data_IF_529538349950
#
_entry.id   IF_529538349950
#
_cell.length_a   1.000
_cell.length_b   1.000
_cell.length_c   1.000
_cell.angle_alpha   90.00
_cell.angle_beta   90.00
_cell.angle_gamma   90.00
#
_symmetry.space_group_name_H-M   'P 1'
#
loop_
_entity.id
_entity.type
_entity.pdbx_description
1 polymer ?
#
# COMPACT_ATOMS: atom_id res chain seq x y z
N UNK A 1 2.74 2.13 18.60
CA UNK A 1 2.11 2.67 17.67
C UNK A 1 0.62 1.22 17.16
N UNK A 2 -0.16 1.79 16.86
CA UNK A 2 -1.37 0.71 16.87
C UNK A 2 -2.13 0.82 15.50
N UNK A 3 -2.28 -0.37 14.75
CA UNK A 3 -2.61 -0.63 13.51
C UNK A 3 -4.29 -1.10 13.82
N UNK A 4 -4.90 -0.88 13.30
CA UNK A 4 -6.18 -0.61 13.09
C UNK A 4 -6.89 -1.06 11.91
N UNK A 5 -7.66 -2.17 11.34
CA UNK A 5 -8.32 -2.36 10.60
C UNK A 5 -9.42 -2.19 10.64
N UNK A 6 -9.39 -1.62 9.36
CA UNK A 6 -10.74 -0.40 9.05
C UNK A 6 -11.90 -1.29 7.95
N UNK A 7 -12.86 -1.10 8.97
CA UNK A 7 -14.26 -2.23 8.55
C UNK A 7 -14.72 -1.24 7.18
N UNK A 8 -14.48 -2.23 6.23
CA UNK A 8 -15.24 -1.83 4.82
C UNK A 8 -16.70 -2.36 4.80
N UNK A 9 -17.11 -0.80 4.84
CA UNK A 9 -19.25 -1.05 4.85
C UNK A 9 -19.76 -0.86 4.14
N UNK A 10 -19.04 -0.41 2.86
CA UNK A 10 -19.41 -0.12 1.64
C UNK A 10 -18.68 -1.01 0.44
N UNK A 11 -19.41 -1.33 -0.37
CA UNK A 11 -18.23 -1.74 -1.50
C UNK A 11 -17.52 -0.65 -2.31
N UNK A 12 -16.37 -1.14 -1.10
CA UNK A 12 -14.97 0.09 -1.29
C UNK A 12 -14.48 -0.08 -2.84
N UNK A 13 -14.62 0.43 -3.71
CA UNK A 13 -13.97 0.37 -4.68
C UNK A 13 -12.47 1.31 -4.44
N UNK A 14 -11.44 0.20 -4.73
CA UNK A 14 -9.81 0.65 -4.22
C UNK A 14 -9.43 1.63 -5.59
N UNK A 15 -10.36 1.58 -6.46
CA UNK A 15 -9.90 2.42 -7.76
C UNK A 15 -10.81 3.94 -7.72
N UNK A 16 -11.61 3.81 -6.79
CA UNK A 16 -12.26 5.12 -6.57
C UNK A 16 -11.30 6.10 -5.66
N UNK A 17 -10.90 5.14 -4.64
CA UNK A 17 -10.31 6.13 -3.62
C UNK A 17 -8.97 6.36 -4.07
N UNK A 18 -8.39 5.34 -4.50
CA UNK A 18 -6.91 5.58 -5.32
C UNK A 18 -6.36 5.15 -6.38
N UNK A 19 -7.31 5.68 -7.62
CA UNK A 19 -7.53 5.22 -8.76
C UNK A 19 -6.22 5.13 -9.70
N UNK A 20 -4.70 5.97 -9.26
CA UNK A 20 -3.92 6.18 -10.06
C UNK A 20 -2.81 5.10 -9.23
N UNK A 21 -3.04 5.20 -7.71
CA UNK A 21 -2.13 4.13 -7.75
C UNK A 21 -2.48 2.91 -7.42
N UNK A 22 -4.08 2.50 -7.55
CA UNK A 22 -3.83 0.86 -7.83
C UNK A 22 -3.35 0.70 -8.87
N UNK A 23 -3.96 1.41 -10.00
CA UNK A 23 -3.27 1.15 -11.68
C UNK A 23 -1.64 1.57 -11.84
N UNK A 24 -0.93 2.03 -10.88
CA UNK A 24 0.34 1.71 -10.63
C UNK A 24 1.12 0.32 -10.57
N UNK A 25 0.16 0.31 -8.98
CA UNK A 25 1.20 -1.08 -8.55
C UNK A 25 0.58 -2.41 -8.73
N UNK A 26 -0.64 -2.40 -9.04
CA UNK A 26 -1.73 -3.35 -9.78
C UNK A 26 -1.90 -3.93 -11.16
N UNK A 27 -1.95 -2.60 -12.42
CA UNK A 27 -2.02 -2.70 -13.87
C UNK A 27 -3.30 -2.89 -13.45
N UNK A 28 -2.76 -4.30 -14.58
CA UNK A 28 -3.93 -5.10 -14.89
C UNK A 28 -4.08 -6.54 -14.67
N UNK A 29 -3.64 -6.82 -12.96
CA UNK A 29 -3.58 -7.88 -12.42
C UNK A 29 -4.75 -8.03 -11.65
N UNK A 30 -5.35 -9.27 -11.56
CA UNK A 30 -6.30 -9.84 -10.66
C UNK A 30 -6.20 -9.76 -8.77
N UNK A 31 -7.05 -9.17 -8.74
CA UNK A 31 -6.40 -8.70 -6.98
C UNK A 31 -7.76 -9.63 -6.52
N UNK A 32 -7.49 -10.35 -5.30
CA UNK A 32 -8.40 -11.80 -4.58
C UNK A 32 -9.16 -10.96 -3.98
N UNK A 33 -8.18 -10.01 -2.78
CA UNK A 33 -8.99 -9.37 -1.58
C UNK A 33 -8.04 -8.35 -1.46
N UNK A 34 -8.53 -7.06 -0.72
CA UNK A 34 -8.03 -6.30 -0.36
C UNK A 34 -8.62 -5.72 1.42
N UNK A 35 -7.83 -5.42 2.31
CA UNK A 35 -8.02 -4.80 3.22
C UNK A 35 -7.70 -3.56 3.62
N UNK A 36 -8.10 -2.84 4.25
CA UNK A 36 -7.99 -1.77 4.75
C UNK A 36 -7.43 -1.38 6.70
N UNK A 37 -6.31 -1.16 5.96
CA UNK A 37 -5.90 -0.69 7.36
C UNK A 37 -5.58 0.81 8.14
N UNK A 38 -5.30 1.25 9.26
CA UNK A 38 -4.95 2.87 9.58
C UNK A 38 -3.71 2.18 10.37
N UNK A 39 -2.22 3.22 10.72
CA UNK A 39 -1.82 2.97 11.36
C UNK A 39 -1.43 4.28 11.84
N UNK A 40 -2.37 5.18 12.98
CA UNK A 40 -2.19 6.15 13.44
C UNK A 40 -2.60 7.30 11.96
N UNK A 41 -2.22 8.13 11.48
CA UNK A 41 -2.23 9.26 10.25
C UNK A 41 -1.94 8.64 8.60
N UNK A 42 -1.27 7.26 8.73
CA UNK A 42 -1.02 6.65 7.65
C UNK A 42 -2.26 5.77 6.87
N UNK A 43 -2.77 5.70 6.03
CA UNK A 43 -3.39 4.62 5.24
C UNK A 43 -2.85 3.53 4.77
N UNK A 44 -3.25 2.37 5.10
CA UNK A 44 -2.27 0.98 4.44
C UNK A 44 -3.45 0.51 3.96
N UNK A 45 -3.08 0.10 2.74
CA UNK A 45 -3.91 -0.57 1.33
C UNK A 45 -3.07 -1.95 1.87
N UNK A 46 -3.71 -3.13 1.88
CA UNK A 46 -3.51 -4.44 1.81
C UNK A 46 -3.92 -5.14 0.48
N UNK A 47 -3.44 -5.98 -0.36
CA UNK A 47 -3.86 -5.99 -1.42
C UNK A 47 -3.31 -7.17 -1.90
N UNK A 48 -3.71 -9.02 -1.52
CA UNK A 48 -3.58 -9.78 -2.24
C UNK A 48 -3.66 -10.29 -3.28
N UNK A 49 -2.94 -10.37 -4.59
CA UNK A 49 -2.96 -11.10 -5.68
C UNK A 49 -2.64 -12.78 -5.63
N UNK A 50 -2.97 -13.70 -5.94
CA UNK A 50 -2.55 -14.98 -6.12
C UNK A 50 -1.28 -14.99 -6.15
N UNK A 51 -0.19 -14.36 -6.81
CA UNK A 51 1.27 -14.57 -6.65
C UNK A 51 1.77 -13.81 -5.87
N UNK A 52 1.41 -13.21 -5.60
CA UNK A 52 2.27 -11.58 -4.86
C UNK A 52 0.66 -10.68 -4.05
N UNK A 53 1.70 -10.81 -2.66
CA UNK A 53 1.12 -9.18 -1.81
C UNK A 53 1.43 -7.93 -1.95
N UNK A 54 0.78 -7.00 -2.59
CA UNK A 54 1.14 -5.62 -2.43
C UNK A 54 0.74 -4.83 -1.28
N UNK A 55 1.50 -4.11 -0.48
CA UNK A 55 1.07 -3.18 1.07
C UNK A 55 1.60 -1.97 0.57
N UNK A 56 0.60 -0.74 0.08
CA UNK A 56 0.78 0.15 -0.12
C UNK A 56 -0.02 0.79 1.61
N UNK A 57 1.06 2.12 1.76
CA UNK A 57 1.28 3.00 3.11
C UNK A 57 1.25 4.24 2.22
N UNK A 58 0.36 4.80 2.12
CA UNK A 58 -0.27 6.22 1.95
C UNK A 58 -0.23 7.61 3.44
N UNK A 59 0.38 8.86 2.97
CA UNK A 59 0.88 9.71 3.98
C UNK A 59 0.46 11.04 3.20
N UNK A 60 -0.35 12.03 4.05
CA UNK A 60 -1.34 13.11 3.36
C UNK A 60 -0.25 14.28 4.21
N UNK A 61 0.35 13.64 5.34
CA UNK A 61 0.93 15.37 6.25
C UNK A 61 2.41 14.95 6.23
N UNK A 62 2.83 13.90 6.77
CA UNK A 62 4.18 13.18 7.26
C UNK A 62 5.14 12.56 6.08
N UNK A 63 6.36 12.44 6.57
CA UNK A 63 6.67 11.06 5.40
C UNK A 63 7.21 9.68 6.34
N UNK A 64 6.54 8.99 5.71
CA UNK A 64 6.79 7.59 6.33
C UNK A 64 7.97 7.28 7.36
N UNK A 65 7.99 6.78 7.84
CA UNK A 65 9.31 6.61 8.53
C UNK A 65 10.07 4.87 8.27
N UNK A 66 10.97 4.75 8.43
CA UNK A 66 11.46 3.56 8.57
C UNK A 66 10.54 2.26 9.20
N UNK A 67 10.22 2.72 10.49
CA UNK A 67 10.27 2.24 11.66
C UNK A 67 8.61 1.99 11.42
N UNK A 68 7.98 2.78 10.89
CA UNK A 68 6.61 2.47 10.63
C UNK A 68 6.53 1.65 9.29
N UNK A 69 6.96 1.43 7.99
CA UNK A 69 6.93 0.04 7.50
C UNK A 69 7.39 -1.40 7.87
N UNK A 70 8.97 -1.09 8.58
CA UNK A 70 9.21 -2.08 9.18
C UNK A 70 8.14 -2.85 10.40
N UNK A 71 7.28 -2.32 11.05
CA UNK A 71 6.59 -2.57 11.82
C UNK A 71 5.18 -2.88 10.64
N UNK A 72 4.49 -1.97 9.79
CA UNK A 72 3.88 -2.85 9.03
C UNK A 72 4.27 -4.56 8.51
N UNK A 73 5.48 -4.70 7.73
CA UNK A 73 5.58 -5.44 7.34
C UNK A 73 5.92 -6.79 8.60
N UNK A 74 6.33 -6.52 9.48
CA UNK A 74 6.05 -7.83 10.78
C UNK A 74 4.64 -7.72 10.90
N UNK A 75 3.71 -7.08 10.84
CA UNK A 75 2.66 -7.07 11.44
C UNK A 75 1.08 -7.82 10.16
N UNK A 76 1.08 -7.43 9.40
CA UNK A 76 0.75 -7.31 8.34
C UNK A 76 1.70 -8.79 7.88
N UNK A 77 2.60 -9.09 7.19
CA UNK A 77 3.11 -9.68 6.32
C UNK A 77 3.97 -11.11 7.02
N UNK A 78 4.01 -10.78 8.54
CA UNK A 78 4.42 -11.73 9.36
C UNK A 78 6.03 -12.30 9.13
N UNK A 79 6.77 -10.80 8.59
CA UNK A 79 8.00 -11.43 7.54
C UNK A 79 8.85 -10.25 8.10
N UNK A 80 10.34 -10.60 7.54
CA UNK A 80 11.27 -9.63 7.81
C UNK A 80 11.63 -8.70 6.54
N UNK A 81 12.58 -7.38 6.90
CA UNK A 81 12.30 -6.30 5.48
C UNK A 81 13.39 -6.95 4.47
N UNK A 82 13.73 -7.98 4.92
CA UNK A 82 14.73 -8.56 3.58
C UNK A 82 14.04 -9.52 2.85
N UNK A 83 13.21 -9.64 3.06
CA UNK A 83 12.26 -10.77 2.24
C UNK A 83 11.18 -10.27 1.18
N UNK A 84 11.05 -8.84 1.18
CA UNK A 84 9.89 -7.73 0.50
C UNK A 84 10.43 -6.96 0.13
N UNK A 85 10.20 -6.53 -1.13
CA UNK A 85 10.93 -5.42 -2.24
C UNK A 85 10.33 -4.30 -1.48
N UNK A 86 10.95 -3.28 -1.21
CA UNK A 86 10.53 -1.78 -0.29
C UNK A 86 10.30 -0.76 -1.68
N UNK A 87 9.52 -0.17 -2.66
CA UNK A 87 9.55 0.76 -3.19
C UNK A 87 9.68 2.10 -2.14
N UNK A 88 10.38 2.94 -2.04
CA UNK A 88 10.12 4.63 -1.84
C UNK A 88 9.76 5.13 -2.47
N UNK A 89 9.57 6.61 -2.71
CA UNK A 89 9.55 7.51 -3.76
C UNK A 89 8.21 7.30 -4.57
N UNK A 90 7.28 6.50 -4.63
CA UNK A 90 6.37 6.24 -5.89
C UNK A 90 5.61 7.17 -6.14
N UNK A 91 5.55 8.14 -5.14
CA UNK A 91 5.02 9.77 -5.23
C UNK A 91 5.89 10.58 -6.83
N UNK A 92 7.30 10.54 -6.75
CA UNK A 92 7.94 11.03 -7.25
C UNK A 92 7.94 10.58 -9.13
N UNK A 93 7.84 8.57 -8.59
CA UNK A 93 7.90 7.98 -9.95
C UNK A 93 6.91 8.27 -10.79
N UNK A 94 5.09 8.45 -9.71
CA UNK A 94 4.28 8.73 -10.54
C UNK A 94 3.76 10.22 -11.20
N UNK A 95 4.66 11.18 -10.73
CA UNK A 95 4.63 12.34 -10.95
C UNK A 95 5.49 12.96 -12.50
N UNK A 96 7.03 11.67 -12.56
CA UNK A 96 7.68 11.23 -13.99
C UNK A 96 6.85 10.99 -14.65
N UNK A 97 5.70 9.85 -14.42
CA UNK A 97 5.14 9.49 -15.50
C UNK A 97 3.70 9.69 -15.52
N UNK A 98 3.59 11.30 -15.29
CA UNK A 98 2.46 12.25 -15.67
C UNK A 98 1.33 11.83 -14.81
N UNK A 99 1.34 11.24 -13.95
CA UNK A 99 -0.12 11.05 -13.00
C UNK A 99 -0.28 12.20 -11.89
N UNK A 100 -1.02 12.61 -11.66
CA UNK A 100 -2.03 13.95 -10.90
C UNK A 100 -2.37 13.07 -9.72
N UNK A 101 -2.07 14.28 -8.34
CA UNK A 101 -3.00 13.36 -7.68
C UNK A 101 -4.41 14.19 -6.82
N UNK A 102 -5.03 14.30 -7.21
CA UNK A 102 -5.97 15.09 -6.76
C UNK A 102 -6.07 15.53 -5.29
N UNK A 103 -5.20 15.44 -4.50
CA UNK A 103 -5.14 15.43 -3.37
C UNK A 103 -3.98 15.20 -2.77
N UNK A 104 -3.45 16.49 -1.39
CA UNK A 104 -1.95 16.24 -1.33
C UNK A 104 -1.76 15.01 -0.74
N UNK A 105 -1.18 14.06 -1.29
CA UNK A 105 -0.07 12.98 -0.82
C UNK A 105 1.35 13.32 -0.49
N UNK A 106 1.56 13.00 0.91
CA UNK A 106 3.04 13.64 1.29
C UNK A 106 3.89 13.09 0.83
N UNK A 107 3.33 11.15 0.87
CA UNK A 107 4.65 10.58 0.85
C UNK A 107 3.59 8.79 0.51
N UNK A 108 4.28 8.37 -0.26
CA UNK A 108 3.56 7.18 -0.81
C UNK A 108 4.72 6.28 -0.73
N UNK A 109 4.48 4.69 0.13
CA UNK A 109 5.66 3.47 -0.25
C UNK A 109 4.88 2.20 -0.57
N UNK A 110 5.37 1.29 -1.72
CA UNK A 110 4.56 0.21 -1.80
C UNK A 110 5.77 -1.16 -1.26
N UNK A 111 5.46 -1.70 -1.05
CA UNK A 111 6.04 -3.03 -0.32
C UNK A 111 5.06 -4.35 -0.94
N UNK A 112 6.21 -5.04 -1.47
CA UNK A 112 5.57 -6.23 -2.74
C UNK A 112 6.21 -7.65 -2.03
N UNK A 113 5.36 -8.38 -1.68
CA UNK A 113 6.09 -9.93 -1.23
C UNK A 113 5.09 -10.73 -2.36
N UNK A 114 6.28 -11.07 -2.91
CA UNK A 114 5.85 -12.41 -3.49
C UNK A 114 5.23 -13.42 -2.84
N UNK A 115 4.64 -14.43 -3.54
CA UNK A 115 3.58 -15.61 -2.53
C UNK A 115 3.91 -16.54 -3.56
N UNK A 116 4.97 -17.85 -2.98
CA UNK A 116 4.31 -18.80 -3.87
C UNK A 116 2.83 -19.81 -3.64
N UNK A 117 2.25 -19.82 -5.18
CA UNK A 117 1.22 -20.84 -4.53
C UNK A 117 1.61 -22.31 -4.67
N UNK A 118 0.83 -22.45 -3.29
CA UNK A 118 1.43 -23.53 -1.94
C UNK A 118 0.33 -24.00 -2.72
#
# INVERSE_FOLDING_TARGET
MKLIETPIKKNLDLEYFYPNITKFVFGSKAIKFFKLYALDRTQIVYADAFDKIDIIMINTKKKITKNEVDYVIKKLLNTTREAVTVHIGIKNEMQKKGYTFSAPRKDIIVIQKTVDPS
#
